data_IF_819067810716
#
_entry.id   IF_819067810716
#
_cell.length_a   1.000
_cell.length_b   1.000
_cell.length_c   1.000
_cell.angle_alpha   90.00
_cell.angle_beta   90.00
_cell.angle_gamma   90.00
#
_symmetry.space_group_name_H-M   'P 1'
#
loop_
_entity.id
_entity.type
_entity.pdbx_description
1 polymer ?
#
# COMPACT_ATOMS: atom_id res chain seq x y z
N UNK A 1 15.20 -16.97 14.38
CA UNK A 1 13.66 -16.94 13.81
C UNK A 1 12.96 -17.71 12.95
N UNK A 2 12.12 -17.99 12.82
CA UNK A 2 11.39 -19.58 12.83
C UNK A 2 10.80 -18.48 11.18
N UNK A 3 10.82 -19.56 9.93
CA UNK A 3 10.54 -18.92 8.58
C UNK A 3 10.82 -18.26 7.78
N UNK A 4 11.84 -17.42 8.64
CA UNK A 4 12.94 -16.36 7.68
C UNK A 4 13.35 -16.79 6.50
N UNK A 5 12.56 -15.85 5.46
CA UNK A 5 13.61 -16.34 4.25
C UNK A 5 14.61 -15.43 3.99
N UNK A 6 15.70 -16.28 3.95
CA UNK A 6 17.11 -16.00 3.43
C UNK A 6 17.40 -14.46 2.38
N UNK A 7 16.60 -14.77 1.74
CA UNK A 7 16.55 -13.80 0.25
C UNK A 7 15.71 -13.00 0.71
N UNK A 8 14.66 -12.25 1.16
CA UNK A 8 13.84 -11.23 1.45
C UNK A 8 14.01 -10.73 2.80
N UNK A 9 14.56 -10.89 3.90
CA UNK A 9 14.55 -10.69 5.56
C UNK A 9 13.56 -10.63 6.07
N UNK A 10 12.06 -11.38 5.26
CA UNK A 10 11.27 -11.26 6.15
C UNK A 10 10.66 -12.92 6.03
N UNK A 11 10.36 -13.06 7.69
CA UNK A 11 9.70 -14.20 7.65
C UNK A 11 8.90 -14.66 6.81
N UNK A 12 8.75 -15.84 6.01
CA UNK A 12 7.72 -16.76 5.59
C UNK A 12 6.17 -16.11 6.10
N UNK A 13 5.70 -16.39 6.86
CA UNK A 13 4.55 -15.59 7.50
C UNK A 13 4.59 -14.36 7.25
N UNK A 14 5.65 -13.97 7.75
CA UNK A 14 5.36 -12.13 7.40
C UNK A 14 4.88 -11.15 6.08
N UNK A 15 5.36 -12.12 4.97
CA UNK A 15 4.90 -11.80 3.86
C UNK A 15 3.56 -11.40 3.56
N UNK A 16 2.52 -12.39 4.01
CA UNK A 16 1.20 -11.82 4.09
C UNK A 16 0.80 -11.06 4.81
N UNK A 17 1.11 -11.16 5.60
CA UNK A 17 1.03 -9.85 6.98
C UNK A 17 1.55 -8.46 6.64
N UNK A 18 2.25 -8.56 5.69
CA UNK A 18 3.17 -7.08 4.99
C UNK A 18 1.67 -6.94 4.13
N UNK A 19 1.64 -7.89 3.25
CA UNK A 19 0.09 -7.50 2.29
C UNK A 19 -0.85 -7.40 3.13
N UNK A 20 -1.28 -7.86 3.68
CA UNK A 20 -2.50 -7.79 4.59
C UNK A 20 -2.84 -6.47 5.31
N UNK A 21 -1.64 -6.15 5.92
CA UNK A 21 -1.86 -4.55 6.36
C UNK A 21 -1.46 -3.34 5.47
N UNK A 22 -0.80 -2.96 4.61
CA UNK A 22 -0.97 -2.48 3.26
C UNK A 22 -1.93 -2.17 2.50
N UNK A 23 -2.82 -3.64 2.73
CA UNK A 23 -4.17 -3.42 2.34
C UNK A 23 -5.23 -2.99 3.26
N UNK A 24 -5.01 -2.99 4.37
CA UNK A 24 -6.03 -2.48 4.98
C UNK A 24 -5.66 -1.04 5.14
N UNK A 25 -4.09 -0.57 4.89
CA UNK A 25 -4.46 1.11 5.46
C UNK A 25 -4.73 1.60 4.08
N UNK A 26 -4.42 1.29 2.71
CA UNK A 26 -4.94 1.70 1.64
C UNK A 26 -6.81 1.47 1.43
N UNK A 27 -7.20 0.89 2.20
CA UNK A 27 -8.64 0.14 1.90
C UNK A 27 -9.34 0.84 2.96
N UNK A 28 -9.11 1.81 4.04
CA UNK A 28 -9.06 2.44 4.72
C UNK A 28 -9.31 4.13 5.04
N UNK A 29 -10.99 4.69 4.90
CA UNK A 29 -10.81 5.36 4.88
C UNK A 29 -10.51 6.48 5.35
N UNK A 30 -9.74 7.86 5.33
CA UNK A 30 -9.07 8.76 6.31
C UNK A 30 -10.51 9.21 7.16
N UNK A 31 -10.54 8.90 8.37
CA UNK A 31 -11.50 9.75 9.51
C UNK A 31 -12.40 8.50 9.64
N UNK A 32 -12.34 7.21 9.16
CA UNK A 32 -13.27 6.24 9.48
C UNK A 32 -13.24 5.89 10.76
N UNK A 33 -11.77 5.61 11.45
CA UNK A 33 -11.84 4.86 12.83
C UNK A 33 -11.75 6.09 14.27
N UNK A 34 -12.47 5.40 14.83
CA UNK A 34 -13.43 6.61 15.81
C UNK A 34 -12.15 6.58 16.64
N UNK A 35 -10.94 5.84 16.62
CA UNK A 35 -9.68 5.90 18.05
C UNK A 35 -8.63 6.41 17.05
N UNK A 36 -8.79 6.10 15.50
CA UNK A 36 -7.06 6.63 15.00
C UNK A 36 -7.96 7.30 13.62
N UNK A 37 -8.19 8.89 13.82
CA UNK A 37 -9.16 9.07 12.95
C UNK A 37 -8.05 10.02 11.32
N UNK A 38 -6.60 9.74 11.91
CA UNK A 38 -5.93 10.16 10.59
C UNK A 38 -5.22 9.16 10.04
N UNK A 39 -5.77 7.61 10.72
CA UNK A 39 -5.13 6.49 9.77
C UNK A 39 -6.11 6.04 8.60
N UNK A 40 -5.05 5.19 7.73
CA UNK A 40 -5.62 4.90 6.54
C UNK A 40 -5.13 6.00 5.26
N UNK A 41 -6.04 5.86 3.98
CA UNK A 41 -5.77 6.62 3.02
C UNK A 41 -7.18 7.56 2.04
N UNK A 42 -6.53 7.92 1.44
CA UNK A 42 -7.46 8.78 0.58
C UNK A 42 -8.01 8.15 -0.82
N UNK A 43 -7.55 6.99 -0.95
CA UNK A 43 -7.76 6.38 -2.39
C UNK A 43 -9.09 6.20 -2.69
N UNK A 44 -9.95 5.65 -1.31
CA UNK A 44 -11.55 5.71 -2.14
C UNK A 44 -11.83 6.55 -2.10
N UNK A 45 -11.45 7.55 -1.71
CA UNK A 45 -12.36 9.67 -2.27
C UNK A 45 -11.76 9.57 -3.73
N UNK A 46 -10.90 9.02 -4.24
CA UNK A 46 -10.29 9.46 -4.89
C UNK A 46 -10.95 8.16 -6.61
N UNK A 47 -11.11 7.13 -6.37
CA UNK A 47 -11.00 6.51 -7.21
C UNK A 47 -12.37 6.09 -8.01
N UNK A 48 -13.23 7.16 -7.70
CA UNK A 48 -14.88 6.98 -8.41
C UNK A 48 -14.48 8.23 -9.18
N UNK A 49 -13.36 8.91 -9.08
CA UNK A 49 -13.47 10.16 -10.00
C UNK A 49 -13.10 9.75 -11.99
N UNK A 50 -13.07 10.72 -12.82
CA UNK A 50 -13.27 10.25 -13.83
C UNK A 50 -11.72 10.61 -13.83
N UNK A 51 -11.18 9.16 -14.76
CA UNK A 51 -9.89 8.84 -15.19
C UNK A 51 -9.12 9.95 -15.78
N UNK A 52 -7.81 10.68 -15.29
CA UNK A 52 -6.79 11.70 -16.21
C UNK A 52 -5.59 11.26 -15.74
N UNK A 53 -4.80 11.81 -16.12
CA UNK A 53 -3.35 11.72 -15.51
C UNK A 53 -2.95 12.41 -14.20
N UNK A 54 -3.75 13.71 -14.48
CA UNK A 54 -4.08 14.02 -13.05
C UNK A 54 -4.45 13.09 -11.55
N UNK A 55 -4.98 12.90 -11.70
CA UNK A 55 -6.38 11.70 -10.86
C UNK A 55 -4.75 10.48 -10.92
N UNK A 56 -4.16 9.81 -11.52
CA UNK A 56 -3.11 8.79 -11.63
C UNK A 56 -2.08 9.26 -10.83
N UNK A 57 -1.65 10.40 -10.71
CA UNK A 57 -1.07 11.00 -9.85
C UNK A 57 -0.98 11.47 -8.48
N UNK A 58 -2.46 11.48 -8.04
CA UNK A 58 -3.08 11.80 -7.35
C UNK A 58 -3.22 10.29 -5.81
N UNK A 59 -3.32 9.29 -6.96
CA UNK A 59 -3.35 8.11 -6.57
C UNK A 59 -1.92 7.13 -6.17
N UNK A 60 -1.37 7.87 -6.53
CA UNK A 60 -0.02 7.33 -6.39
C UNK A 60 0.47 8.25 -5.43
N UNK A 61 0.35 9.18 -5.26
CA UNK A 61 0.94 10.53 -3.84
C UNK A 61 -0.02 9.51 -3.05
N UNK A 62 -1.41 9.32 -2.85
CA UNK A 62 -1.95 8.96 -1.72
C UNK A 62 -1.23 7.73 -1.37
N UNK A 63 -1.17 6.93 -2.22
CA UNK A 63 -0.68 5.54 -1.66
C UNK A 63 0.89 5.77 -1.05
N UNK A 64 1.64 6.50 -1.61
CA UNK A 64 2.90 6.96 -0.80
C UNK A 64 2.96 7.71 0.20
N UNK A 65 1.76 8.38 0.83
CA UNK A 65 1.91 9.56 1.83
C UNK A 65 1.34 7.83 2.76
N UNK A 66 -0.11 7.27 2.58
CA UNK A 66 -0.32 6.48 3.63
C UNK A 66 0.55 5.24 3.87
N UNK A 67 1.30 4.75 3.14
CA UNK A 67 2.55 3.86 3.55
C UNK A 67 3.10 4.29 4.29
N UNK A 68 3.75 5.70 3.86
CA UNK A 68 4.92 6.34 4.85
C UNK A 68 4.33 6.41 6.14
N UNK A 69 3.27 7.17 6.43
CA UNK A 69 2.57 7.39 8.13
C UNK A 69 2.56 6.04 8.67
N UNK A 70 1.79 4.82 7.61
CA UNK A 70 1.38 3.51 8.79
C UNK A 70 1.85 2.68 8.33
N UNK A 71 3.09 2.14 7.60
CA UNK A 71 4.12 1.00 7.53
C UNK A 71 5.25 1.54 7.18
N UNK A 72 5.68 1.49 8.52
CA UNK A 72 7.16 1.84 8.88
C UNK A 72 8.19 0.88 8.67
N UNK A 73 7.50 -0.20 7.91
CA UNK A 73 8.46 -1.58 8.07
C UNK A 73 8.93 -1.31 6.53
N UNK A 74 8.57 -0.69 5.41
CA UNK A 74 9.05 -0.74 4.04
C UNK A 74 9.41 0.87 3.67
N UNK A 75 10.14 1.15 3.32
CA UNK A 75 10.40 2.35 2.17
C UNK A 75 10.38 2.34 0.69
N UNK A 76 8.94 3.06 0.63
CA UNK A 76 8.51 2.54 -0.87
C UNK A 76 10.05 3.73 -2.60
N UNK A 77 10.01 2.29 -3.10
CA UNK A 77 10.77 2.87 -3.97
C UNK A 77 9.95 3.43 -5.42
N UNK A 78 9.14 2.92 -5.72
CA UNK A 78 7.74 2.99 -7.13
C UNK A 78 6.81 2.01 -6.28
N UNK A 79 5.66 2.76 -7.19
CA UNK A 79 4.30 2.43 -7.21
C UNK A 79 3.94 2.81 -8.42
N UNK A 80 2.79 1.83 -8.75
CA UNK A 80 1.70 1.64 -10.15
C UNK A 80 0.63 1.61 -9.84
N UNK A 81 -0.45 2.50 -9.97
CA UNK A 81 -2.18 2.29 -9.72
C UNK A 81 -2.64 2.27 -10.96
N UNK A 82 -3.79 0.67 -11.21
CA UNK A 82 -4.19 0.83 -12.31
C UNK A 82 -5.69 0.52 -11.65
N UNK A 83 -6.62 1.19 -12.83
CA UNK A 83 -8.07 1.08 -12.82
C UNK A 83 -8.66 -0.14 -12.90
N UNK A 84 -10.20 -0.31 -12.98
CA UNK A 84 -10.66 -1.81 -13.37
C UNK A 84 -11.35 -1.71 -13.11
N UNK A 85 -12.45 -0.76 -13.50
CA UNK A 85 -13.78 -0.53 -12.95
C UNK A 85 -14.01 0.28 -12.11
N UNK A 86 -15.24 0.64 -11.90
CA UNK A 86 -15.66 1.70 -11.12
C UNK A 86 -15.67 1.15 -9.63
N UNK A 87 -14.97 1.98 -8.62
CA UNK A 87 -14.74 2.01 -6.93
C UNK A 87 -13.73 0.78 -6.97
N UNK A 88 -12.78 0.60 -7.85
CA UNK A 88 -11.33 -0.81 -8.22
C UNK A 88 -10.16 -0.34 -8.28
N UNK A 89 -9.32 -0.81 -7.32
CA UNK A 89 -8.17 -0.18 -7.70
C UNK A 89 -7.19 -1.30 -7.92
N UNK A 90 -5.88 -1.84 -8.40
CA UNK A 90 -5.19 -2.61 -8.44
C UNK A 90 -3.83 -1.83 -7.76
N UNK A 91 -2.90 -1.84 -6.59
CA UNK A 91 -1.57 -1.34 -6.52
C UNK A 91 -0.93 -2.26 -6.93
N UNK A 92 0.06 -2.21 -7.34
CA UNK A 92 1.44 -2.80 -7.46
C UNK A 92 2.75 -1.85 -6.66
N UNK A 93 3.35 -2.08 -6.00
CA UNK A 93 4.68 -1.00 -5.49
C UNK A 93 6.43 -2.24 -5.57
N UNK A 94 7.16 -1.50 -6.03
CA UNK A 94 8.47 -1.85 -5.10
C UNK A 94 8.77 -1.16 -3.80
N UNK A 95 9.40 -1.90 -3.00
CA UNK A 95 9.45 -1.41 -1.94
C UNK A 95 10.60 -1.83 -0.79
N UNK A 96 11.70 -1.25 -0.19
CA UNK A 96 12.46 -1.76 0.47
C UNK A 96 12.69 -1.98 2.06
N UNK A 97 13.29 -2.83 2.62
CA UNK A 97 12.68 -3.68 4.23
C UNK A 97 13.86 -2.91 4.63
N UNK A 98 13.19 -1.38 5.58
CA UNK A 98 14.26 -0.63 6.35
C UNK A 98 14.90 -1.21 7.15
N UNK A 99 14.85 -2.67 7.80
CA UNK A 99 15.67 -3.23 8.31
C UNK A 99 16.81 -3.78 7.84
N UNK A 100 16.68 -4.52 6.47
CA UNK A 100 17.52 -5.45 5.52
C UNK A 100 17.81 -4.53 4.64
N UNK A 101 17.21 -3.46 4.28
CA UNK A 101 17.63 -2.69 2.28
C UNK A 101 17.31 -3.60 1.16
N UNK A 102 16.45 -4.82 1.87
CA UNK A 102 16.38 -5.74 0.56
C UNK A 102 14.91 -5.17 0.23
N UNK A 103 14.63 -5.43 -1.34
CA UNK A 103 14.15 -4.79 -2.17
C UNK A 103 12.77 -6.05 -2.22
N UNK A 104 11.71 -5.87 -2.32
CA UNK A 104 10.32 -6.37 -2.57
C UNK A 104 9.62 -5.96 -3.54
N UNK A 105 9.07 -6.93 -4.24
CA UNK A 105 8.18 -6.46 -4.92
C UNK A 105 6.64 -7.24 -4.60
N UNK A 106 5.75 -6.28 -4.47
CA UNK A 106 4.41 -6.76 -3.90
C UNK A 106 3.78 -5.86 -5.18
N UNK A 107 2.42 -6.97 -5.81
CA UNK A 107 1.52 -6.88 -6.60
C UNK A 107 0.72 -7.37 -6.24
N UNK A 108 -0.60 -6.70 -6.98
CA UNK A 108 -2.19 -7.18 -7.06
C UNK A 108 -2.73 -6.86 -5.98
N UNK A 109 -2.37 -5.93 -4.90
CA UNK A 109 -2.77 -5.51 -3.83
C UNK A 109 -4.37 -4.72 -4.18
N UNK A 110 -5.41 -5.33 -4.01
CA UNK A 110 -6.88 -4.71 -4.75
C UNK A 110 -7.75 -3.88 -3.57
N UNK A 111 -7.56 -2.36 -3.86
CA UNK A 111 -8.05 -1.88 -2.98
C UNK A 111 -10.06 -1.32 -4.02
N UNK A 112 -11.10 -1.41 -3.11
CA UNK A 112 -12.46 -1.05 -3.06
C UNK A 112 -13.14 -0.94 -1.97
#
# INVERSE_FOLDING_TARGET
>A
MRGIDSQTGIGIGGMPHLRQSIRDILSTPIGSRVLRRDYGSRLLELVDRPYSSSLRLQLIAATAEAIAAWEPRISLVSVSVSQFGAGRLEVSMIASLVASEQVLEIEGIVVS
#
